data_IF_817295675184
#
_entry.id   IF_817295675184
#
_cell.length_a   1.000
_cell.length_b   1.000
_cell.length_c   1.000
_cell.angle_alpha   90.00
_cell.angle_beta   90.00
_cell.angle_gamma   90.00
#
_symmetry.space_group_name_H-M   'P 1'
#
loop_
_entity.id
_entity.type
_entity.pdbx_description
1 polymer ?
#
# COMPACT_ATOMS: atom_id res chain seq x y z
N UNK A 1 -5.50 -4.60 -8.56
CA UNK A 1 -3.96 -4.47 -7.46
C UNK A 1 -4.01 -4.19 -6.53
N UNK A 2 -3.19 -4.43 -5.61
CA UNK A 2 -3.18 -4.27 -4.14
C UNK A 2 -1.85 -2.79 -4.19
N UNK A 3 -1.78 -2.33 -2.92
CA UNK A 3 -0.51 -1.57 -2.80
C UNK A 3 -1.50 -0.68 -1.52
N UNK A 4 0.16 0.21 -0.93
CA UNK A 4 -0.10 0.67 0.35
C UNK A 4 -0.23 2.11 -0.18
N UNK A 5 -0.65 3.19 0.11
CA UNK A 5 -0.46 4.36 -0.31
C UNK A 5 1.03 4.98 -0.01
N UNK A 6 1.36 5.74 -1.04
CA UNK A 6 2.39 6.69 -1.08
C UNK A 6 3.92 5.43 -0.03
N UNK A 7 3.78 4.52 -1.08
CA UNK A 7 4.75 3.64 -0.70
C UNK A 7 6.31 4.03 -1.40
N UNK A 8 6.38 5.02 -2.61
CA UNK A 8 7.69 5.42 -2.81
C UNK A 8 7.78 6.76 -2.11
N UNK A 9 7.26 6.98 -0.91
CA UNK A 9 7.26 8.19 0.45
C UNK A 9 8.07 7.76 1.46
N UNK A 10 8.97 8.24 1.99
CA UNK A 10 9.83 7.59 3.18
C UNK A 10 8.47 7.79 4.22
N UNK A 11 8.93 6.56 5.33
CA UNK A 11 7.95 6.44 6.16
C UNK A 11 7.56 7.41 7.20
N UNK A 12 8.45 8.72 7.56
CA UNK A 12 8.09 9.70 8.14
C UNK A 12 6.80 10.29 7.86
N UNK A 13 6.61 10.32 6.41
CA UNK A 13 5.27 11.42 5.82
C UNK A 13 4.59 10.59 5.18
N UNK A 14 5.07 8.91 4.90
CA UNK A 14 4.06 8.45 4.37
C UNK A 14 2.43 8.54 5.53
N UNK A 15 1.53 8.52 4.56
CA UNK A 15 0.12 8.18 5.53
C UNK A 15 0.04 7.02 6.52
N UNK A 16 -0.23 7.30 7.47
CA UNK A 16 -0.40 5.90 8.38
C UNK A 16 -1.38 4.90 8.36
N UNK A 17 -2.87 5.81 8.12
CA UNK A 17 -3.49 5.16 8.23
C UNK A 17 -4.27 6.02 6.73
N UNK A 18 -5.44 5.18 6.58
CA UNK A 18 -5.99 5.38 5.55
C UNK A 18 -7.95 5.13 6.13
N UNK A 19 -8.44 6.59 6.02
CA UNK A 19 -10.05 6.30 6.47
C UNK A 19 -10.78 6.62 4.96
N UNK A 20 -11.85 6.01 4.77
CA UNK A 20 -12.55 5.61 3.75
C UNK A 20 -13.84 5.68 4.15
N UNK A 21 -14.85 6.93 4.04
CA UNK A 21 -16.24 6.92 3.91
C UNK A 21 -16.95 7.23 2.82
N UNK A 22 -18.12 5.82 2.91
CA UNK A 22 -18.81 5.54 1.88
C UNK A 22 -20.12 6.70 1.66
N UNK A 23 -20.27 7.40 0.90
CA UNK A 23 -21.41 7.97 0.33
C UNK A 23 -22.63 7.47 -0.54
N UNK A 24 -22.09 7.07 -1.59
CA UNK A 24 -22.39 6.43 -2.65
C UNK A 24 -21.96 5.17 -3.35
N UNK A 25 -22.20 3.90 -3.18
CA UNK A 25 -21.91 2.70 -4.12
C UNK A 25 -22.75 2.37 -4.55
N UNK A 26 -23.60 2.35 -6.16
CA UNK A 26 -24.22 1.71 -6.65
C UNK A 26 -24.06 0.26 -7.41
N UNK A 27 -23.14 0.18 -7.30
CA UNK A 27 -22.62 -0.88 -8.32
C UNK A 27 -21.60 -2.17 -7.10
N UNK A 28 -21.68 -1.87 -5.77
CA UNK A 28 -21.39 -1.87 -4.92
C UNK A 28 -19.99 -3.23 -5.08
N UNK A 29 -19.29 -1.88 -5.40
CA UNK A 29 -17.34 -2.59 -5.59
C UNK A 29 -16.77 -2.77 -4.59
N UNK A 30 -16.63 -3.48 -4.21
CA UNK A 30 -15.89 -3.87 -3.28
C UNK A 30 -14.20 -3.20 -3.14
N UNK A 31 -14.17 -3.01 -1.96
CA UNK A 31 -12.43 -2.55 -1.02
C UNK A 31 -12.13 -4.23 -0.99
N UNK A 32 -10.85 -4.58 -1.62
CA UNK A 32 -10.38 -5.26 -1.53
C UNK A 32 -9.31 -5.09 -0.11
N UNK A 33 -8.89 -5.72 0.94
CA UNK A 33 -7.90 -5.43 2.04
C UNK A 33 -7.34 -6.81 2.50
N UNK A 34 -5.74 -6.36 2.57
CA UNK A 34 -5.02 -7.86 2.77
C UNK A 34 -4.01 -6.75 4.18
N UNK A 35 -4.04 -8.17 5.03
CA UNK A 35 -2.98 -7.42 6.32
C UNK A 35 -1.76 -8.05 5.89
N UNK A 36 -0.54 -7.36 6.80
CA UNK A 36 0.69 -8.73 6.52
C UNK A 36 0.82 -9.56 7.29
N UNK A 37 0.14 -9.75 8.46
CA UNK A 37 0.34 -10.91 8.98
C UNK A 37 -0.17 -11.89 8.42
N UNK A 38 -1.33 -12.22 7.48
CA UNK A 38 -2.15 -13.10 6.60
C UNK A 38 -0.38 -13.09 5.59
N UNK A 39 -0.14 -12.35 5.11
CA UNK A 39 0.94 -12.69 3.99
C UNK A 39 2.15 -13.21 4.77
N UNK A 40 2.66 -12.84 5.45
CA UNK A 40 4.06 -13.53 6.45
C UNK A 40 3.84 -14.87 6.45
N UNK A 41 2.42 -15.62 7.20
CA UNK A 41 2.29 -17.00 7.23
C UNK A 41 2.39 -17.82 5.88
N UNK A 42 2.53 -16.97 4.81
CA UNK A 42 2.63 -17.86 3.35
C UNK A 42 3.85 -17.51 3.02
N UNK A 43 4.96 -16.62 3.60
CA UNK A 43 5.93 -16.65 2.61
C UNK A 43 7.07 -17.22 3.78
N UNK A 44 7.97 -17.66 2.61
CA UNK A 44 9.11 -18.15 3.29
C UNK A 44 10.45 -17.39 3.73
N UNK A 45 10.77 -17.73 4.56
CA UNK A 45 11.93 -16.96 4.67
C UNK A 45 12.94 -16.48 4.47
N UNK A 46 13.50 -17.35 3.22
CA UNK A 46 14.54 -16.54 2.30
C UNK A 46 13.49 -15.23 1.54
N UNK A 47 12.59 -15.53 1.28
CA UNK A 47 11.61 -14.36 0.76
C UNK A 47 11.35 -13.41 1.51
N UNK A 48 11.46 -13.67 2.70
CA UNK A 48 11.31 -12.38 3.26
C UNK A 48 12.37 -11.63 3.84
N UNK A 49 13.34 -12.45 3.66
CA UNK A 49 14.59 -11.32 3.92
C UNK A 49 15.18 -10.84 2.53
N UNK A 50 14.26 -11.21 1.25
CA UNK A 50 15.10 -10.69 0.49
C UNK A 50 13.90 -9.35 -0.10
N UNK A 51 12.90 -9.58 1.09
CA UNK A 51 11.69 -8.18 0.78
C UNK A 51 12.41 -7.19 1.63
N UNK A 52 13.04 -7.39 2.35
CA UNK A 52 13.30 -6.98 3.28
C UNK A 52 14.90 -5.68 3.33
N UNK A 53 15.71 -6.74 1.75
CA UNK A 53 16.95 -5.66 1.27
C UNK A 53 16.47 -4.31 0.32
N UNK A 54 17.28 -3.77 0.04
CA UNK A 54 16.97 -2.57 -0.77
C UNK A 54 17.09 -2.61 -2.44
N UNK A 55 16.46 -3.72 -2.64
CA UNK A 55 16.62 -4.52 -3.81
C UNK A 55 15.51 -4.31 -4.21
N UNK A 56 14.28 -3.07 -4.42
CA UNK A 56 12.96 -2.29 -5.01
C UNK A 56 13.28 -0.83 -5.41
N UNK A 57 12.60 -0.45 -6.69
CA UNK A 57 12.68 0.75 -7.12
C UNK A 57 11.41 1.07 -6.64
N UNK A 58 10.78 2.02 -5.96
CA UNK A 58 9.03 2.42 -5.93
C UNK A 58 9.24 3.36 -6.56
N UNK A 59 8.37 3.38 -7.79
CA UNK A 59 7.91 4.43 -8.84
C UNK A 59 6.49 4.88 -8.61
N UNK A 60 6.37 6.66 -8.26
CA UNK A 60 5.16 7.37 -7.98
C UNK A 60 4.47 7.31 -9.13
N UNK A 61 2.98 7.72 -8.73
CA UNK A 61 1.46 7.27 -9.36
C UNK A 61 2.02 8.08 -10.57
N UNK A 62 1.68 7.76 -11.84
CA UNK A 62 1.56 8.94 -13.08
C UNK A 62 0.92 10.16 -12.87
N UNK A 63 -0.41 10.16 -11.91
CA UNK A 63 -1.34 10.89 -11.33
C UNK A 63 -0.75 11.88 -10.63
N UNK A 64 -0.04 11.80 -10.00
CA UNK A 64 0.76 12.81 -9.07
C UNK A 64 1.59 14.13 -9.29
N UNK A 65 1.53 14.06 -10.96
CA UNK A 65 3.06 14.53 -11.61
C UNK A 65 4.29 14.56 -10.70
N UNK A 66 4.33 13.67 -10.06
CA UNK A 66 5.84 13.70 -10.01
C UNK A 66 7.13 13.65 -10.39
N UNK A 67 7.95 14.22 -10.50
CA UNK A 67 9.04 13.97 -11.32
C UNK A 67 9.63 12.70 -11.21
N UNK A 68 10.49 11.61 -12.04
CA UNK A 68 10.67 10.84 -12.08
C UNK A 68 12.12 10.59 -10.81
N UNK A 69 12.44 11.79 -10.39
CA UNK A 69 13.92 12.14 -9.49
C UNK A 69 12.92 11.34 -7.93
N UNK A 70 11.79 11.47 -8.19
CA UNK A 70 10.94 11.00 -6.69
C UNK A 70 10.99 9.44 -6.47
N UNK A 71 11.23 8.73 -7.67
CA UNK A 71 11.92 7.29 -7.31
C UNK A 71 12.71 7.17 -6.29
N UNK A 72 12.23 6.69 -5.32
CA UNK A 72 12.86 5.81 -4.25
C UNK A 72 13.07 4.37 -4.47
N UNK A 73 14.78 3.31 -4.32
CA UNK A 73 14.91 2.70 -4.07
C UNK A 73 15.23 1.64 -2.00
N UNK A 74 14.45 1.09 -1.90
CA UNK A 74 13.79 0.92 -0.66
C UNK A 74 13.42 -1.06 -0.44
N UNK A 75 13.24 -1.47 0.65
CA UNK A 75 12.80 -2.85 1.02
C UNK A 75 10.96 -2.59 0.71
N UNK A 76 10.48 -4.04 0.30
CA UNK A 76 9.06 -4.27 0.40
C UNK A 76 8.86 -4.19 2.04
N UNK A 77 9.19 -4.92 2.79
CA UNK A 77 9.36 -5.16 4.25
C UNK A 77 10.45 -4.25 5.14
N UNK A 78 9.78 -3.69 5.80
CA UNK A 78 10.68 -3.21 7.47
C UNK A 78 10.52 -3.65 8.95
N UNK A 79 10.89 -4.24 9.63
CA UNK A 79 11.06 -4.09 10.97
C UNK A 79 10.94 -3.04 11.40
N UNK A 80 9.97 -2.33 12.41
CA UNK A 80 9.95 -1.04 12.90
C UNK A 80 9.49 -1.64 14.75
N UNK A 81 10.12 -1.54 15.13
CA UNK A 81 10.23 -1.73 16.99
C UNK A 81 9.40 -3.23 17.17
N UNK A 82 10.05 -4.05 16.60
CA UNK A 82 9.76 -5.47 16.34
C UNK A 82 8.81 -6.11 15.31
N UNK A 83 7.51 -4.96 15.09
CA UNK A 83 6.27 -5.42 14.37
C UNK A 83 7.17 -4.95 13.01
N UNK A 84 6.22 -5.35 11.81
CA UNK A 84 6.35 -6.02 10.91
C UNK A 84 5.82 -4.84 9.94
N UNK A 85 6.14 -3.88 9.49
CA UNK A 85 5.46 -3.30 7.99
C UNK A 85 6.03 -3.38 6.59
N UNK A 86 5.21 -3.24 5.83
CA UNK A 86 4.88 -2.92 4.07
C UNK A 86 4.69 -2.00 3.43
N UNK A 87 5.73 -1.52 2.51
CA UNK A 87 5.45 -0.44 1.81
C UNK A 87 5.72 -0.97 0.30
N UNK A 88 4.54 -1.25 -0.82
CA UNK A 88 4.34 -1.47 -2.25
C UNK A 88 3.27 -1.11 -2.58
N UNK A 89 3.46 -0.92 -3.74
CA UNK A 89 2.59 -0.36 -5.20
C UNK A 89 3.02 -1.71 -5.93
N UNK A 90 1.73 -2.97 -6.02
CA UNK A 90 2.20 -3.84 -6.72
C UNK A 90 2.51 -3.61 -8.06
N UNK A 91 2.45 -2.60 -8.58
CA UNK A 91 1.87 -2.55 -10.05
C UNK A 91 2.67 -1.14 -10.41
N UNK A 92 3.74 -0.72 -9.91
CA UNK A 92 4.85 0.64 -9.55
C UNK A 92 5.97 0.52 -9.07
N UNK A 93 6.02 -1.17 -8.51
CA UNK A 93 7.47 -1.35 -7.43
C UNK A 93 8.26 -2.54 -8.79
N UNK A 94 9.41 -1.67 -8.80
CA UNK A 94 10.56 -2.15 -9.93
C UNK A 94 11.28 -3.37 -9.14
N UNK A 95 11.98 -4.68 -8.94
CA UNK A 95 12.28 -5.20 -8.73
C UNK A 95 13.93 -5.12 -9.52
N UNK A 96 15.50 -5.05 -8.65
CA UNK A 96 16.84 -4.44 -9.40
C UNK A 96 17.13 -5.92 -9.25
N UNK A 97 17.05 -7.08 -8.53
CA UNK A 97 17.86 -8.67 -9.07
C UNK A 97 16.85 -9.76 -9.55
N UNK A 98 17.12 -10.58 -9.94
CA UNK A 98 16.35 -11.68 -10.29
C UNK A 98 15.77 -12.64 -8.92
N UNK A 99 16.45 -12.42 -8.00
CA UNK A 99 15.85 -12.59 -6.47
C UNK A 99 14.71 -12.16 -6.14
N UNK A 100 14.57 -10.38 -5.91
CA UNK A 100 14.02 -9.55 -6.01
C UNK A 100 12.84 -10.05 -6.96
N UNK A 101 12.83 -10.27 -7.94
CA UNK A 101 11.89 -10.52 -8.60
C UNK A 101 10.97 -11.63 -8.48
N UNK A 102 12.05 -12.60 -7.96
CA UNK A 102 10.24 -13.91 -7.18
C UNK A 102 9.97 -13.52 -6.40
N UNK A 103 10.45 -13.23 -5.14
CA UNK A 103 9.86 -12.91 -3.94
C UNK A 103 9.17 -11.66 -3.77
N UNK A 104 9.22 -10.71 -5.12
CA UNK A 104 7.88 -9.96 -5.08
C UNK A 104 7.16 -10.52 -5.59
N UNK A 105 7.09 -11.85 -6.82
CA UNK A 105 5.61 -12.57 -7.54
C UNK A 105 5.47 -13.13 -6.23
N UNK A 106 6.11 -14.27 -5.06
CA UNK A 106 5.71 -14.96 -3.78
C UNK A 106 4.54 -13.64 -2.75
N UNK A 107 5.49 -12.61 -3.06
CA UNK A 107 4.56 -11.90 -1.55
C UNK A 107 3.07 -11.27 -2.48
N UNK A 108 2.96 -11.21 -3.84
CA UNK A 108 2.07 -11.03 -4.81
C UNK A 108 1.04 -11.89 -4.78
N UNK A 109 1.38 -12.95 -4.74
CA UNK A 109 0.75 -14.04 -4.87
C UNK A 109 -0.04 -14.45 -3.12
N UNK A 110 0.81 -14.50 -2.28
CA UNK A 110 0.42 -14.50 -0.77
C UNK A 110 -0.54 -13.67 -0.88
N UNK A 111 -0.19 -12.65 -1.13
CA UNK A 111 -1.15 -11.14 -1.06
C UNK A 111 -2.74 -11.30 -1.68
N UNK A 112 -2.43 -11.69 -2.97
CA UNK A 112 -4.17 -11.97 -3.49
C UNK A 112 -4.71 -13.18 -2.82
N UNK A 113 -4.10 -14.24 -2.24
CA UNK A 113 -4.54 -15.50 -1.74
C UNK A 113 -5.33 -15.15 -0.27
N UNK A 114 -4.60 -13.78 -0.14
CA UNK A 114 -5.13 -13.53 1.52
C UNK A 114 -6.36 -12.72 1.32
N UNK A 115 -6.52 -11.95 0.06
CA UNK A 115 -7.67 -10.72 0.26
C UNK A 115 -8.97 -11.22 1.24
N UNK A 116 -9.32 -10.13 2.00
CA UNK A 116 -10.49 -10.25 2.13
C UNK A 116 -11.50 -8.44 1.11
N UNK A 117 -12.39 -8.86 0.39
CA UNK A 117 -13.46 -8.35 0.61
C UNK A 117 -14.52 -7.26 1.39
N UNK A 118 -13.92 -6.01 1.68
CA UNK A 118 -15.59 -5.01 1.86
C UNK A 118 -16.63 -4.60 1.34
N UNK A 119 -18.07 -5.45 1.28
CA UNK A 119 -19.01 -4.37 0.41
C UNK A 119 -19.28 -2.76 1.43
N UNK A 120 -19.52 -2.13 0.40
CA UNK A 120 -19.90 -0.73 1.17
C UNK A 120 -21.57 -0.93 1.26
N UNK A 121 -22.08 0.22 2.33
CA UNK A 121 -23.25 0.67 2.37
C UNK A 121 -23.22 2.73 2.73
N UNK A 122 -23.89 2.69 2.33
CA UNK A 122 -23.93 4.82 2.70
C UNK A 122 -23.88 4.67 3.89
N UNK A 123 -22.35 5.41 4.41
CA UNK A 123 -22.66 6.02 6.33
C UNK A 123 -21.45 4.60 6.27
N UNK A 124 -20.73 3.90 6.18
CA UNK A 124 -20.04 2.90 6.33
C UNK A 124 -18.37 3.62 6.22
N UNK A 125 -17.76 3.49 7.66
CA UNK A 125 -16.27 4.18 7.38
C UNK A 125 -15.80 3.02 8.00
N UNK A 126 -14.41 2.67 6.92
CA UNK A 126 -13.48 1.98 6.91
C UNK A 126 -12.43 2.60 7.65
N UNK A 127 -11.62 1.93 8.45
CA UNK A 127 -10.14 2.73 8.98
C UNK A 127 -9.12 1.38 8.85
N UNK A 128 -8.45 1.82 7.97
CA UNK A 128 -6.93 0.83 8.02
C UNK A 128 -4.94 1.37 8.26
N UNK A 129 -4.48 0.79 8.68
CA UNK A 129 -2.96 1.18 8.63
C UNK A 129 -2.29 0.64 7.81
N UNK A 130 -2.31 1.85 6.88
CA UNK A 130 -1.63 1.21 5.50
C UNK A 130 -0.03 1.08 5.71
N UNK A 131 0.73 0.89 7.04
CA UNK A 131 1.92 -0.14 7.01
C UNK A 131 1.84 -1.39 7.31
N UNK A 132 0.48 -1.44 7.88
CA UNK A 132 0.06 -3.17 7.68
C UNK A 132 -0.67 -3.90 6.92
N UNK A 133 -1.50 -2.93 6.04
CA UNK A 133 -2.37 -3.68 5.40
C UNK A 133 -2.28 -2.99 3.82
N UNK A 134 -2.35 -3.69 2.98
CA UNK A 134 -2.49 -3.06 1.32
C UNK A 134 -3.99 -3.55 0.93
N UNK A 135 -4.34 -2.34 0.22
CA UNK A 135 -5.65 -2.00 -0.04
C UNK A 135 -6.19 -2.14 -1.88
N UNK A 136 -6.99 -2.75 -2.24
CA UNK A 136 -7.42 -2.15 -3.57
C UNK A 136 -8.83 -2.37 -3.98
N UNK A 137 -9.38 -2.08 -5.31
CA UNK A 137 -10.34 -2.22 -5.57
C UNK A 137 -10.84 -3.07 -6.50
N UNK A 138 -11.62 -3.59 -7.05
CA UNK A 138 -12.38 -3.58 -8.50
C UNK A 138 -12.72 -2.86 -9.07
N UNK A 139 -13.28 -2.96 -10.73
CA UNK A 139 -13.56 -2.34 -11.37
C UNK A 139 -14.89 -1.39 -11.23
N UNK A 140 -14.97 0.06 -10.91
CA UNK A 140 -16.30 0.43 -10.22
C UNK A 140 -17.22 0.74 -11.92
N UNK A 141 -18.25 0.31 -11.46
CA UNK A 141 -19.40 1.00 -12.07
C UNK A 141 -20.52 1.54 -11.81
N UNK A 142 -21.18 2.19 -12.51
CA UNK A 142 -22.27 3.69 -12.14
C UNK A 142 -21.54 4.29 -10.89
N UNK A 143 -22.29 4.95 -10.18
CA UNK A 143 -21.62 5.97 -9.23
C UNK A 143 -21.31 5.41 -8.32
N UNK A 144 -20.01 5.65 -7.92
CA UNK A 144 -18.89 5.22 -6.70
C UNK A 144 -18.73 6.54 -6.15
N UNK A 145 -18.82 6.95 -4.97
CA UNK A 145 -18.29 8.12 -4.13
C UNK A 145 -17.95 7.86 -2.85
N UNK A 146 -16.62 7.83 -2.53
CA UNK A 146 -15.74 7.27 -0.98
C UNK A 146 -15.46 8.70 -0.79
N UNK A 147 -15.31 9.12 0.27
CA UNK A 147 -14.56 10.16 1.24
C UNK A 147 -13.30 9.64 1.48
N UNK A 148 -12.10 10.45 1.09
CA UNK A 148 -10.84 9.33 1.53
C UNK A 148 -10.06 10.60 2.36
N UNK A 149 -9.64 10.15 3.63
CA UNK A 149 -8.95 10.93 4.51
C UNK A 149 -7.52 10.32 4.95
N UNK A 150 -6.35 10.63 4.79
CA UNK A 150 -5.15 10.18 5.25
C UNK A 150 -4.59 10.88 6.77
N UNK A 151 -4.14 9.97 7.26
CA UNK A 151 -3.97 10.13 9.01
C UNK A 151 -2.67 9.94 9.50
N UNK A 152 -1.84 10.69 10.00
CA UNK A 152 -0.65 10.50 10.37
C UNK A 152 -0.58 10.75 12.31
N UNK A 153 0.41 10.27 12.82
CA UNK A 153 0.77 10.59 14.15
C UNK A 153 1.79 11.46 14.10
N UNK A 154 2.64 11.62 13.07
CA UNK A 154 4.52 11.86 12.92
C UNK A 154 3.78 13.66 12.36
N UNK A 155 3.07 13.73 11.75
CA UNK A 155 3.07 15.03 11.53
C UNK A 155 2.18 16.42 12.56
N UNK A 156 3.05 17.27 12.85
CA UNK A 156 2.94 17.70 14.12
C UNK A 156 1.72 18.53 14.02
N UNK A 157 1.76 19.79 13.08
CA UNK A 157 0.36 20.79 13.16
C UNK A 157 0.08 20.49 11.69
N UNK A 158 0.75 21.49 10.74
CA UNK A 158 0.67 21.60 9.26
C UNK A 158 2.38 21.70 8.72
N UNK A 159 2.53 20.82 7.56
CA UNK A 159 3.43 21.08 6.98
C UNK A 159 3.03 21.27 4.91
N UNK A 160 3.75 21.65 4.42
CA UNK A 160 3.61 21.65 3.26
C UNK A 160 5.21 20.83 2.74
N UNK A 161 4.97 19.42 2.25
CA UNK A 161 5.80 18.62 1.83
C UNK A 161 5.90 18.61 -0.18
N UNK A 162 7.04 19.81 0.06
CA UNK A 162 7.34 19.47 -1.44
C UNK A 162 7.78 18.22 -1.88
N UNK A 163 6.95 17.45 -2.97
CA UNK A 163 6.95 16.21 -3.23
C UNK A 163 7.87 16.16 -5.07
N UNK A 164 8.29 17.55 -5.35
CA UNK A 164 8.83 17.49 -6.56
C UNK A 164 10.39 18.18 -7.05
N UNK A 165 11.26 17.93 -5.83
CA UNK A 165 12.41 17.81 -5.62
C UNK A 165 13.67 16.77 -6.53
#
# INVERSE_FOLDING_TARGET
MLHADGAYLSRDIRPETLSLLCLIDEAKTDTRLVTIDSILSDLEAKSLDILSDPNFLHIPPTTFEVSNESNSSGSILDKVDGLWEMKVATHSCEPQTLAAQTSLYEFIDAAESNVISHSWRPGDLLIFNNFRCLHGRGEIQGKRWLQRCYGSSRVTVGEVINLAA
#
